data_IF_473320199366
#
_entry.id   IF_473320199366
#
_cell.length_a   1.000
_cell.length_b   1.000
_cell.length_c   1.000
_cell.angle_alpha   90.00
_cell.angle_beta   90.00
_cell.angle_gamma   90.00
#
_symmetry.space_group_name_H-M   'P 1'
#
loop_
_entity.id
_entity.type
_entity.pdbx_description
1 polymer ?
#
# COMPACT_ATOMS: atom_id res chain seq x y z
N UNK A 1 -7.91 20.10 -6.75
CA UNK A 1 -9.01 19.04 -7.93
C UNK A 1 -7.65 19.35 -8.82
N UNK A 2 -6.30 20.67 -9.29
CA UNK A 2 -5.30 20.51 -9.95
C UNK A 2 -4.11 19.71 -9.30
N UNK A 3 -4.06 19.60 -8.03
CA UNK A 3 -3.17 18.82 -7.40
C UNK A 3 -3.18 17.18 -7.69
N UNK A 4 -4.32 16.41 -7.78
CA UNK A 4 -4.82 15.15 -7.99
C UNK A 4 -4.77 15.14 -9.20
N UNK A 5 -4.93 16.08 -10.33
CA UNK A 5 -4.27 15.89 -11.56
C UNK A 5 -3.04 15.76 -12.25
N UNK A 6 -2.47 16.64 -11.66
CA UNK A 6 -0.42 16.27 -11.43
C UNK A 6 -0.41 15.22 -10.72
N UNK A 7 -0.67 15.42 -9.51
CA UNK A 7 -0.49 13.96 -8.74
C UNK A 7 -0.53 12.49 -10.07
N UNK A 8 -1.74 12.29 -10.33
CA UNK A 8 -2.62 11.12 -11.30
C UNK A 8 -1.57 11.18 -12.34
N UNK A 9 -1.01 12.28 -13.05
CA UNK A 9 -0.16 12.23 -14.34
C UNK A 9 1.25 11.95 -13.39
N UNK A 10 1.93 12.42 -13.10
CA UNK A 10 3.00 12.05 -12.32
C UNK A 10 2.74 10.15 -11.88
N UNK A 11 1.85 9.73 -11.73
CA UNK A 11 1.89 8.49 -11.71
C UNK A 11 1.87 7.05 -13.10
N UNK A 12 1.36 8.07 -13.77
CA UNK A 12 1.01 7.33 -15.22
C UNK A 12 2.17 6.56 -15.93
N UNK A 13 3.46 7.29 -15.92
CA UNK A 13 4.79 6.32 -15.91
C UNK A 13 5.12 5.18 -15.11
N UNK A 14 4.95 5.37 -13.80
CA UNK A 14 5.11 4.24 -13.22
C UNK A 14 3.87 2.74 -13.35
N UNK A 15 2.82 3.22 -13.90
CA UNK A 15 2.32 1.85 -14.22
C UNK A 15 3.02 1.20 -15.14
N UNK A 16 3.21 1.59 -16.30
CA UNK A 16 4.05 1.35 -17.01
C UNK A 16 5.30 0.32 -16.59
N UNK A 17 6.45 0.89 -15.77
CA UNK A 17 7.23 0.84 -15.43
C UNK A 17 7.26 -1.09 -14.65
N UNK A 18 6.10 -0.71 -13.55
CA UNK A 18 5.92 -1.55 -12.68
C UNK A 18 5.53 -2.97 -13.75
N UNK A 19 4.55 -2.78 -14.68
CA UNK A 19 4.44 -3.53 -15.79
C UNK A 19 5.96 -4.32 -16.59
N UNK A 20 6.60 -3.22 -16.92
CA UNK A 20 7.40 -4.08 -17.15
C UNK A 20 8.81 -4.78 -16.33
N UNK A 21 8.84 -4.36 -15.46
CA UNK A 21 9.54 -5.24 -14.23
C UNK A 21 9.01 -6.58 -13.97
N UNK A 22 7.94 -6.46 -13.87
CA UNK A 22 7.33 -7.80 -13.50
C UNK A 22 7.58 -8.99 -15.11
N UNK A 23 7.36 -7.95 -16.73
CA UNK A 23 7.48 -8.16 -17.28
C UNK A 23 9.43 -9.06 -17.32
N UNK A 24 9.85 -7.79 -17.63
CA UNK A 24 11.59 -8.48 -17.81
C UNK A 24 12.09 -9.28 -16.94
N UNK A 25 11.42 -9.44 -15.29
CA UNK A 25 12.05 -10.38 -14.83
C UNK A 25 11.41 -11.21 -14.15
N UNK A 26 10.51 -11.74 -15.56
CA UNK A 26 9.15 -12.95 -15.44
C UNK A 26 9.89 -14.09 -14.49
N UNK A 27 11.25 -14.50 -15.02
CA UNK A 27 11.72 -16.08 -14.47
C UNK A 27 12.54 -16.42 -13.28
N UNK A 28 12.61 -14.39 -11.99
CA UNK A 28 12.81 -14.61 -10.96
C UNK A 28 11.93 -14.93 -10.15
N UNK A 29 12.50 -15.05 -8.81
CA UNK A 29 12.05 -15.74 -7.64
C UNK A 29 10.80 -13.87 -7.03
N UNK A 30 9.92 -14.54 -6.31
CA UNK A 30 8.64 -13.74 -6.99
C UNK A 30 9.49 -12.54 -5.39
N UNK A 31 10.07 -12.76 -4.58
CA UNK A 31 10.56 -12.02 -3.47
C UNK A 31 11.67 -10.68 -3.98
N UNK A 32 12.59 -11.48 -4.88
CA UNK A 32 13.15 -10.56 -5.97
C UNK A 32 12.54 -9.18 -6.69
N UNK A 33 10.99 -10.03 -7.34
CA UNK A 33 10.41 -9.07 -8.40
C UNK A 33 9.88 -8.28 -6.99
N UNK A 34 9.42 -8.46 -6.20
CA UNK A 34 8.59 -7.85 -5.25
C UNK A 34 9.53 -6.62 -4.80
N UNK A 35 10.61 -6.82 -4.47
CA UNK A 35 12.05 -6.34 -3.85
C UNK A 35 12.35 -5.02 -5.10
N UNK A 36 11.78 -5.00 -6.45
CA UNK A 36 12.00 -4.68 -7.50
C UNK A 36 11.06 -3.41 -7.72
N UNK A 37 10.10 -4.06 -7.27
CA UNK A 37 8.74 -3.44 -7.34
C UNK A 37 8.55 -2.46 -6.49
N UNK A 38 8.81 -2.74 -4.99
CA UNK A 38 9.11 -2.03 -3.81
C UNK A 38 10.07 -0.57 -3.99
N UNK A 39 11.28 -0.39 -4.90
CA UNK A 39 11.96 0.26 -5.16
C UNK A 39 11.64 1.06 -5.66
N UNK A 40 10.90 0.70 -6.86
CA UNK A 40 10.18 1.72 -7.80
C UNK A 40 8.87 2.42 -7.75
N UNK A 41 8.35 1.88 -6.42
CA UNK A 41 7.10 1.87 -5.90
C UNK A 41 7.26 3.43 -4.52
N UNK A 42 8.69 3.34 -4.36
CA UNK A 42 9.22 4.22 -3.55
C UNK A 42 9.60 5.32 -4.17
N UNK A 43 9.89 5.44 -5.53
CA UNK A 43 10.04 6.48 -6.57
C UNK A 43 9.01 6.74 -7.01
N UNK A 44 8.22 6.40 -7.32
CA UNK A 44 6.97 6.92 -7.59
C UNK A 44 6.03 7.94 -6.63
N UNK A 45 6.32 7.19 -5.71
CA UNK A 45 5.65 8.15 -3.97
C UNK A 45 6.49 9.28 -3.98
N UNK A 46 7.74 9.59 -4.47
CA UNK A 46 8.74 10.48 -4.52
C UNK A 46 8.31 11.61 -5.65
N UNK A 47 7.86 10.76 -6.79
CA UNK A 47 7.48 11.60 -7.69
C UNK A 47 6.16 12.23 -7.53
N UNK A 48 4.96 11.28 -7.10
CA UNK A 48 4.17 11.76 -6.66
C UNK A 48 3.82 13.02 -5.77
N UNK A 49 4.67 13.12 -4.69
CA UNK A 49 4.74 14.49 -3.84
C UNK A 49 5.53 15.34 -4.00
N UNK A 50 6.47 15.16 -5.13
CA UNK A 50 7.29 16.37 -5.78
C UNK A 50 6.01 17.20 -7.12
N UNK A 51 5.30 16.38 -7.14
CA UNK A 51 4.14 16.74 -8.12
C UNK A 51 3.00 17.82 -7.28
N UNK A 52 2.98 17.28 -6.10
CA UNK A 52 1.73 17.35 -5.36
C UNK A 52 2.21 18.81 -4.45
N UNK A 53 3.55 19.43 -4.34
CA UNK A 53 4.72 20.06 -3.18
C UNK A 53 4.27 19.71 -1.94
N UNK A 54 4.68 18.25 -2.00
CA UNK A 54 4.04 17.59 -0.08
C UNK A 54 3.01 17.00 0.25
N UNK A 55 1.78 17.07 -0.76
CA UNK A 55 0.74 16.88 -0.16
C UNK A 55 0.36 15.53 -0.96
N UNK A 56 0.06 14.61 -0.14
CA UNK A 56 -0.71 12.83 -0.02
C UNK A 56 -1.28 13.17 -0.85
N UNK A 57 -1.58 12.57 -2.04
CA UNK A 57 -3.22 12.30 -2.82
C UNK A 57 -3.46 10.99 -2.98
N UNK A 58 -2.01 10.36 -3.71
CA UNK A 58 -2.50 8.97 -4.38
C UNK A 58 -1.70 8.31 -3.24
N UNK A 59 -0.54 8.18 -2.54
CA UNK A 59 0.18 7.44 -1.88
C UNK A 59 -0.68 5.92 -1.68
N UNK A 60 -1.65 5.74 -1.40
CA UNK A 60 -2.93 4.75 -0.71
C UNK A 60 -2.78 3.65 -2.62
N UNK A 61 -2.40 4.29 -3.47
CA UNK A 61 -2.72 3.18 -4.86
C UNK A 61 -1.11 2.91 -5.21
N UNK A 62 -0.19 3.44 -4.99
CA UNK A 62 1.14 3.50 -5.48
C UNK A 62 0.71 1.66 -5.49
N UNK A 63 1.52 1.33 -4.11
CA UNK A 63 1.86 -0.46 -4.00
C UNK A 63 0.49 -1.46 -3.85
N UNK A 64 -0.86 -1.27 -4.50
CA UNK A 64 -1.73 -2.11 -5.21
C UNK A 64 -1.55 -2.00 -6.39
N UNK A 65 -1.07 -0.69 -7.12
CA UNK A 65 -0.74 -0.33 -8.33
C UNK A 65 0.35 -1.41 -8.79
N UNK A 66 1.38 -1.47 -8.13
CA UNK A 66 2.54 -2.07 -8.02
C UNK A 66 2.55 -3.08 -7.92
N UNK A 67 2.02 -4.00 -7.38
CA UNK A 67 1.63 -5.41 -7.62
C UNK A 67 0.53 -5.88 -8.70
N UNK A 68 -0.18 -4.86 -8.91
CA UNK A 68 -1.57 -5.84 -10.26
C UNK A 68 -0.60 -5.65 -11.28
N UNK A 69 0.39 -4.84 -11.41
CA UNK A 69 0.74 -4.16 -12.26
C UNK A 69 1.91 -5.10 -12.98
N UNK A 70 2.67 -5.48 -11.52
CA UNK A 70 4.27 -6.15 -11.60
C UNK A 70 3.72 -7.62 -12.27
N UNK A 71 2.45 -8.30 -11.45
CA UNK A 71 1.60 -9.46 -11.84
C UNK A 71 1.19 -9.46 -13.11
N UNK A 72 0.73 -8.61 -13.73
CA UNK A 72 0.25 -8.56 -15.17
C UNK A 72 1.83 -8.74 -15.93
N UNK A 73 2.71 -7.85 -16.28
CA UNK A 73 3.80 -8.09 -16.55
C UNK A 73 4.42 -9.75 -16.57
N UNK A 74 4.44 -10.04 -15.57
CA UNK A 74 4.76 -11.30 -15.32
C UNK A 74 4.52 -12.48 -15.71
N UNK A 75 2.91 -12.42 -15.64
CA UNK A 75 2.32 -13.48 -16.27
C UNK A 75 1.90 -13.15 -17.66
N UNK A 76 2.42 -12.34 -18.32
CA UNK A 76 1.89 -11.98 -19.60
C UNK A 76 3.23 -12.23 -20.18
N UNK A 77 4.63 -12.04 -19.61
CA UNK A 77 5.90 -12.91 -20.21
C UNK A 77 5.18 -13.70 -20.98
N UNK A 78 5.48 -14.24 -22.38
CA UNK A 78 5.79 -15.06 -23.08
C UNK A 78 4.09 -15.78 -23.32
N UNK A 79 2.95 -15.02 -23.21
CA UNK A 79 1.83 -15.26 -23.40
C UNK A 79 1.00 -14.32 -24.17
N UNK A 80 0.01 -14.45 -25.45
CA UNK A 80 -0.80 -13.80 -25.83
C UNK A 80 -2.19 -13.18 -25.27
N UNK A 81 -2.54 -11.85 -25.23
CA UNK A 81 -3.41 -11.56 -24.90
C UNK A 81 -5.09 -12.29 -25.55
N UNK A 82 -6.24 -12.48 -24.75
CA UNK A 82 -6.47 -11.83 -23.36
C UNK A 82 -6.06 -12.53 -22.25
N UNK A 83 -5.48 -12.39 -21.11
CA UNK A 83 -4.78 -13.10 -20.03
C UNK A 83 -5.88 -13.39 -19.23
N UNK A 84 -6.39 -15.09 -18.70
CA UNK A 84 -6.74 -14.95 -17.47
C UNK A 84 -6.67 -14.32 -16.66
N UNK A 85 -8.11 -13.72 -15.75
CA UNK A 85 -8.05 -12.91 -14.50
C UNK A 85 -7.09 -13.73 -13.14
N UNK A 86 -7.43 -14.64 -13.38
CA UNK A 86 -7.40 -15.80 -11.84
C UNK A 86 -5.68 -16.22 -12.23
N UNK A 87 -5.16 -16.49 -13.64
CA UNK A 87 -3.71 -15.67 -13.29
C UNK A 87 -2.98 -14.88 -12.61
N UNK A 88 -4.02 -13.62 -13.13
CA UNK A 88 -3.02 -12.36 -12.59
C UNK A 88 -3.57 -12.42 -11.39
N UNK A 89 -4.38 -12.46 -10.70
CA UNK A 89 -4.36 -12.77 -9.07
C UNK A 89 -3.95 -13.43 -8.47
N UNK A 90 -3.76 -15.03 -8.74
CA UNK A 90 -3.06 -15.97 -8.38
C UNK A 90 -1.53 -15.43 -8.33
N UNK A 91 -0.75 -14.74 -8.98
CA UNK A 91 0.17 -14.07 -8.92
C UNK A 91 0.73 -12.52 -8.10
N UNK A 92 -1.00 -11.86 -7.83
CA UNK A 92 -0.96 -10.75 -6.99
C UNK A 92 -0.66 -11.25 -5.66
N UNK A 93 -1.33 -12.35 -5.59
CA UNK A 93 -1.48 -13.28 -4.43
C UNK A 93 0.63 -13.94 -3.92
N UNK A 94 0.99 -13.81 -4.71
CA UNK A 94 2.38 -14.37 -4.35
C UNK A 94 3.40 -13.41 -4.16
N UNK A 95 3.41 -12.11 -4.57
CA UNK A 95 3.87 -11.21 -4.78
C UNK A 95 3.56 -9.93 -3.64
N UNK A 96 2.26 -10.18 -3.07
CA UNK A 96 1.29 -9.66 -2.22
C UNK A 96 2.17 -9.98 -0.93
N UNK A 97 1.94 -11.47 -0.79
CA UNK A 97 2.21 -12.54 0.79
C UNK A 97 3.63 -11.87 0.75
N UNK A 98 5.19 -11.55 -0.19
CA UNK A 98 6.03 -11.01 0.13
C UNK A 98 6.41 -9.90 1.12
N UNK A 99 5.27 -9.06 0.86
CA UNK A 99 5.02 -8.18 1.86
C UNK A 99 4.53 -8.13 3.09
N UNK A 100 3.87 -9.28 3.34
CA UNK A 100 3.35 -9.57 4.84
C UNK A 100 4.67 -10.02 5.38
N UNK A 101 5.46 -11.06 4.78
CA UNK A 101 6.73 -11.18 5.62
C UNK A 101 7.78 -10.20 6.22
N UNK A 102 7.28 -8.94 5.57
CA UNK A 102 8.24 -7.39 5.70
C UNK A 102 7.45 -7.53 7.04
N UNK A 103 5.98 -7.43 7.46
CA UNK A 103 5.68 -6.97 8.46
C UNK A 103 5.27 -7.59 9.59
N UNK A 104 5.98 -9.35 9.38
CA UNK A 104 6.23 -10.16 10.57
C UNK A 104 7.27 -9.97 10.93
N UNK A 105 8.17 -9.64 10.19
CA UNK A 105 9.68 -8.93 11.02
C UNK A 105 10.12 -7.80 11.49
N UNK A 106 8.95 -6.66 10.97
CA UNK A 106 8.73 -5.35 11.99
C UNK A 106 8.25 -5.39 13.19
N UNK A 107 7.15 -6.65 13.34
CA UNK A 107 6.72 -6.44 14.69
C UNK A 107 7.40 -7.87 15.51
N UNK A 108 8.31 -8.49 15.02
CA UNK A 108 9.37 -9.34 15.97
C UNK A 108 9.87 -8.34 16.37
N UNK A 109 10.92 -7.66 15.35
CA UNK A 109 11.33 -6.82 15.98
C UNK A 109 11.48 -5.92 17.40
N UNK A 110 10.09 -5.14 16.98
CA UNK A 110 9.65 -4.29 18.27
C UNK A 110 9.97 -4.89 19.44
N UNK A 111 8.85 -6.47 19.40
CA UNK A 111 8.37 -6.98 20.01
C UNK A 111 10.07 -7.23 21.42
N UNK A 112 11.09 -7.84 20.41
CA UNK A 112 12.70 -7.81 20.84
C UNK A 112 13.32 -6.44 21.15
N UNK A 113 12.41 -5.59 20.87
CA UNK A 113 13.32 -4.18 21.74
C UNK A 113 12.17 -4.02 23.10
N UNK A 114 11.25 -3.97 22.93
CA UNK A 114 10.27 -3.53 24.06
C UNK A 114 10.44 -4.59 25.24
N UNK A 115 11.10 -6.05 25.52
CA UNK A 115 11.30 -6.30 26.20
C UNK A 115 12.71 -6.58 26.43
N UNK A 116 13.83 -5.57 25.47
CA UNK A 116 15.21 -5.13 25.96
C UNK A 116 15.09 -3.93 26.87
N UNK A 117 14.20 -3.42 26.81
CA UNK A 117 13.72 -2.59 27.43
C UNK A 117 13.05 -2.25 28.79
N UNK A 118 12.89 -3.51 29.43
CA UNK A 118 12.27 -3.45 30.65
C UNK A 118 13.07 -4.04 31.71
N UNK A 119 14.37 -4.15 30.89
CA UNK A 119 15.33 -5.26 32.19
C UNK A 119 16.48 -4.10 32.27
N UNK A 120 16.62 -3.30 32.28
CA UNK A 120 17.73 -1.70 32.43
C UNK A 120 16.64 -0.67 32.99
N UNK A 121 16.05 -0.53 34.37
CA UNK A 121 16.11 0.48 35.15
C UNK A 121 16.80 0.06 36.60
N UNK A 122 17.99 0.28 36.13
CA UNK A 122 18.77 0.90 37.30
C UNK A 122 20.40 1.19 37.00
N UNK A 123 20.50 1.99 36.79
CA UNK A 123 22.51 2.73 37.26
C UNK A 123 22.04 4.11 36.75
N UNK A 124 22.60 4.99 37.68
CA UNK A 124 22.67 6.36 37.55
C UNK A 124 23.99 7.27 37.28
N UNK A 125 23.56 8.55 36.73
CA UNK A 125 24.85 9.14 36.75
C UNK A 125 25.65 9.29 36.00
N UNK A 126 25.42 10.34 34.94
CA UNK A 126 26.91 11.30 35.01
C UNK A 126 26.74 12.15 33.43
N UNK A 127 26.82 13.62 34.04
CA UNK A 127 27.02 14.80 33.65
C UNK A 127 28.02 14.94 32.50
N UNK A 128 28.03 15.28 31.23
CA UNK A 128 28.93 15.69 30.27
C UNK A 128 28.54 16.43 29.02
N UNK A 129 28.69 17.56 29.09
CA UNK A 129 28.46 18.90 27.87
C UNK A 129 28.68 18.10 26.29
N UNK A 130 28.05 19.17 25.40
CA UNK A 130 27.98 19.59 24.59
C UNK A 130 29.28 19.62 23.81
N UNK A 131 29.45 19.78 22.35
CA UNK A 131 30.01 20.46 21.76
C UNK A 131 28.95 21.12 20.38
N UNK A 132 29.35 22.34 20.27
CA UNK A 132 28.20 23.20 19.00
C UNK A 132 29.31 22.76 17.58
N UNK A 133 29.28 21.94 16.70
CA UNK A 133 29.31 22.49 15.30
C UNK A 133 28.17 21.81 14.24
N UNK A 134 27.67 22.47 13.68
CA UNK A 134 27.56 23.33 11.92
C UNK A 134 27.77 22.59 11.23
N UNK A 135 26.84 22.23 10.24
CA UNK A 135 26.33 22.33 8.75
C UNK A 135 26.21 21.16 7.74
N UNK A 136 25.00 21.23 7.04
CA UNK A 136 25.22 20.73 5.55
C UNK A 136 25.02 19.14 5.68
N UNK A 137 24.29 18.74 5.79
CA UNK A 137 23.58 17.53 5.16
C UNK A 137 22.15 17.60 5.19
N UNK A 138 21.68 17.39 3.86
CA UNK A 138 20.49 17.04 3.56
C UNK A 138 19.54 15.97 4.71
N UNK A 139 18.90 16.29 5.32
CA UNK A 139 18.10 15.48 6.08
C UNK A 139 18.15 14.45 5.60
N UNK A 140 18.75 13.10 6.45
CA UNK A 140 19.09 11.79 6.32
C UNK A 140 17.99 11.52 7.29
N UNK A 141 17.18 10.16 6.80
CA UNK A 141 15.57 10.07 7.13
C UNK A 141 15.94 9.36 8.27
N UNK A 142 15.47 10.11 9.64
CA UNK A 142 15.49 9.12 10.95
C UNK A 142 14.68 7.24 10.59
N UNK A 143 15.34 7.08 11.18
CA UNK A 143 15.10 5.36 11.46
C UNK A 143 13.89 5.03 11.57
N UNK A 144 13.06 5.08 10.97
CA UNK A 144 11.50 5.11 10.19
C UNK A 144 10.73 4.97 11.19
N UNK A 145 9.65 5.78 11.65
CA UNK A 145 8.68 5.80 11.98
C UNK A 145 7.91 5.09 11.70
N UNK A 146 7.13 4.31 12.02
CA UNK A 146 5.88 2.79 11.17
C UNK A 146 4.94 4.02 10.26
N UNK A 147 4.89 3.56 9.43
CA UNK A 147 3.80 3.93 8.56
C UNK A 147 2.32 4.04 9.16
N UNK A 148 1.52 4.25 8.56
CA UNK A 148 0.02 4.13 8.91
C UNK A 148 -0.59 2.71 9.00
N UNK A 149 -0.20 2.40 7.81
CA UNK A 149 -0.57 0.60 7.84
C UNK A 149 -0.35 0.10 8.96
N UNK A 150 1.34 0.12 9.11
CA UNK A 150 1.81 -0.66 9.83
C UNK A 150 1.75 -0.37 11.59
N UNK A 151 1.10 0.23 12.10
CA UNK A 151 1.04 0.85 13.10
C UNK A 151 -0.47 0.42 12.75
N UNK A 152 -1.41 0.57 12.28
CA UNK A 152 -2.86 -0.40 12.47
C UNK A 152 -2.87 -1.48 12.44
N UNK A 153 -2.04 -2.34 11.75
CA UNK A 153 -1.67 -3.66 12.10
C UNK A 153 -1.22 -3.90 13.22
N UNK A 154 -0.07 -3.73 13.73
CA UNK A 154 0.44 -3.31 15.13
C UNK A 154 -0.73 -3.43 16.26
N UNK A 155 -1.38 -2.23 16.38
CA UNK A 155 -2.78 -1.61 17.16
C UNK A 155 -3.99 -2.96 16.98
N UNK A 156 -4.19 -3.59 15.48
CA UNK A 156 -5.45 -3.90 15.56
C UNK A 156 -5.66 -5.26 14.72
N UNK A 157 -4.08 -5.03 14.10
CA UNK A 157 -4.07 -6.93 13.38
C UNK A 157 -4.55 -6.60 11.82
N UNK A 158 -4.72 -5.51 11.35
CA UNK A 158 -5.50 -4.88 10.22
C UNK A 158 -4.39 -4.80 9.22
N UNK A 159 -4.28 -5.74 8.32
CA UNK A 159 -3.10 -6.05 7.34
C UNK A 159 -3.45 -4.92 6.12
N UNK A 160 -4.69 -4.44 6.01
CA UNK A 160 -4.80 -3.27 4.83
C UNK A 160 -4.48 -3.48 3.65
N UNK A 161 -3.92 -2.78 2.77
CA UNK A 161 -3.48 -2.99 1.30
C UNK A 161 -2.50 -4.41 1.00
N UNK A 162 -1.89 -4.88 1.87
CA UNK A 162 -0.63 -5.71 2.40
C UNK A 162 -1.91 -6.99 2.01
N UNK A 163 -2.71 -6.93 3.11
CA UNK A 163 -3.28 -8.22 3.27
C UNK A 163 -4.83 -8.37 2.10
N UNK A 164 -4.71 -7.32 1.83
CA UNK A 164 -5.53 -7.40 -0.04
C UNK A 164 -5.11 -7.89 -1.02
N UNK A 165 -3.99 -7.48 -1.08
CA UNK A 165 -2.77 -8.02 -2.50
C UNK A 165 -2.21 -9.67 -1.95
N UNK A 166 -2.47 -9.74 -0.98
CA UNK A 166 -1.84 -10.90 -0.51
C UNK A 166 -3.09 -12.07 -0.78
N UNK A 167 -3.83 -11.64 -0.35
CA UNK A 167 -5.44 -12.11 -1.03
C UNK A 167 -5.94 -12.23 -1.97
N UNK A 168 -5.38 -11.89 -3.01
CA UNK A 168 -5.91 -11.39 -4.67
C UNK A 168 -6.63 -10.11 -4.77
N UNK A 169 -6.56 -9.34 -3.68
CA UNK A 169 -7.77 -8.25 -4.04
C UNK A 169 -9.38 -8.48 -3.83
N UNK A 170 -9.75 -9.15 -2.78
CA UNK A 170 -10.70 -9.98 -3.04
C UNK A 170 -12.00 -8.67 -3.15
N UNK A 171 -11.79 -7.46 -2.18
CA UNK A 171 -12.18 -6.56 -2.05
C UNK A 171 -13.11 -5.85 -3.09
N UNK A 172 -11.34 -5.53 -4.28
CA UNK A 172 -12.06 -4.94 -5.64
C UNK A 172 -12.37 -5.93 -6.29
N UNK A 173 -12.19 -7.62 -6.53
CA UNK A 173 -12.78 -8.56 -7.09
C UNK A 173 -14.31 -8.85 -6.91
N UNK A 174 -14.70 -9.00 -5.55
CA UNK A 174 -15.72 -9.81 -5.48
C UNK A 174 -16.68 -8.63 -4.66
N UNK A 175 -16.60 -7.87 -4.62
CA UNK A 175 -17.28 -6.91 -4.19
C UNK A 175 -17.43 -5.39 -5.21
N UNK A 176 -16.30 -4.74 -5.38
CA UNK A 176 -16.29 -3.42 -6.07
C UNK A 176 -16.62 -3.92 -7.72
N UNK A 177 -16.10 -4.40 -8.28
CA UNK A 177 -16.29 -4.62 -9.12
C UNK A 177 -17.72 -5.52 -9.85
N UNK A 178 -18.45 -6.39 -8.93
CA UNK A 178 -19.39 -6.87 -9.56
C UNK A 178 -20.53 -5.53 -9.40
N UNK A 179 -20.13 -4.93 -8.06
CA UNK A 179 -21.30 -3.75 -7.79
C UNK A 179 -20.80 -2.42 -8.96
N UNK A 180 -19.85 -2.19 -9.45
CA UNK A 180 -20.00 -1.56 -10.57
C UNK A 180 -20.73 -2.06 -11.58
N UNK A 181 -20.11 -3.68 -12.18
CA UNK A 181 -21.04 -4.09 -13.48
C UNK A 181 -23.03 -4.20 -13.10
N UNK A 182 -23.06 -4.31 -11.67
CA UNK A 182 -24.67 -3.90 -11.76
C UNK A 182 -25.13 -2.44 -11.75
N UNK A 183 -24.70 -1.51 -11.50
CA UNK A 183 -25.22 -0.27 -11.70
C UNK A 183 -24.99 0.20 -13.03
N UNK A 184 -23.87 -0.50 -14.01
CA UNK A 184 -23.33 0.22 -15.19
C UNK A 184 -24.70 -0.77 -16.19
N UNK A 185 -25.10 -2.09 -15.60
CA UNK A 185 -26.08 -2.74 -16.12
C UNK A 185 -27.53 -2.27 -16.20
N UNK A 186 -27.87 -1.61 -15.10
CA UNK A 186 -28.88 -0.78 -14.64
C UNK A 186 -29.07 0.73 -15.17
N UNK A 187 -28.09 1.19 -16.52
CA UNK A 187 -27.90 1.68 -17.01
C UNK A 187 -27.80 3.23 -16.08
N UNK A 188 -26.88 3.30 -15.20
CA UNK A 188 -26.49 4.09 -14.32
C UNK A 188 -25.06 5.01 -15.74
N UNK A 189 -25.12 6.31 -15.01
CA UNK A 189 -23.87 6.64 -15.82
C UNK A 189 -22.48 5.97 -15.38
N UNK A 190 -21.27 5.67 -16.05
CA UNK A 190 -20.24 5.25 -15.03
C UNK A 190 -19.55 6.33 -13.88
N UNK A 191 -19.89 7.37 -13.83
CA UNK A 191 -19.51 7.85 -12.54
C UNK A 191 -20.64 8.18 -11.38
N UNK A 192 -21.61 7.88 -11.35
CA UNK A 192 -23.27 7.18 -10.20
C UNK A 192 -22.86 6.10 -9.99
N UNK A 193 -22.31 4.90 -11.23
CA UNK A 193 -22.34 3.63 -11.07
C UNK A 193 -20.81 3.43 -9.88
N UNK A 194 -19.54 3.97 -10.91
CA UNK A 194 -18.39 3.91 -10.13
C UNK A 194 -18.96 4.83 -8.24
N UNK A 195 -19.42 5.93 -7.96
CA UNK A 195 -20.24 6.19 -7.11
C UNK A 195 -21.01 4.88 -5.84
N UNK A 196 -21.73 4.31 -6.74
CA UNK A 196 -22.52 3.40 -6.18
C UNK A 196 -21.10 2.22 -5.18
N UNK A 197 -20.93 1.83 -6.38
CA UNK A 197 -19.44 0.35 -6.08
C UNK A 197 -19.19 1.21 -5.03
N UNK A 198 -18.55 2.32 -5.16
CA UNK A 198 -17.56 2.58 -3.89
C UNK A 198 -18.29 2.84 -2.48
N UNK A 199 -19.73 3.07 -2.12
CA UNK A 199 -20.40 3.43 -1.06
C UNK A 199 -20.98 1.76 -1.02
N UNK A 200 -20.82 0.55 -1.77
CA UNK A 200 -21.03 -0.58 -1.18
C UNK A 200 -19.67 -1.14 -0.94
N UNK A 201 -18.69 -0.74 -1.27
CA UNK A 201 -17.23 -0.85 -0.79
C UNK A 201 -17.09 -0.73 0.77
N UNK A 202 -17.26 1.08 1.22
CA UNK A 202 -17.45 1.67 2.05
C UNK A 202 -18.32 1.00 2.87
N UNK A 203 -19.22 0.04 2.68
CA UNK A 203 -20.61 -0.41 3.76
C UNK A 203 -19.44 -2.34 3.88
N UNK A 204 -18.38 -2.31 3.17
CA UNK A 204 -18.28 -3.94 3.51
C UNK A 204 -17.08 -4.08 3.66
N UNK A 205 -16.16 -3.27 3.18
CA UNK A 205 -14.28 -3.44 3.85
C UNK A 205 -14.55 -2.38 4.39
N UNK A 206 -13.11 -2.94 5.43
CA UNK A 206 -12.33 -2.31 6.49
C UNK A 206 -11.32 -1.20 5.97
N UNK A 207 -11.80 -0.17 6.28
CA UNK A 207 -11.06 1.11 5.66
C UNK A 207 -10.02 1.47 7.01
N UNK A 208 -8.83 1.47 6.39
CA UNK A 208 -7.65 1.44 7.32
C UNK A 208 -7.36 2.83 7.42
N UNK A 209 -7.46 3.75 6.49
CA UNK A 209 -7.51 5.01 7.23
C UNK A 209 -8.67 5.81 7.85
N UNK A 210 -10.23 5.28 7.90
CA UNK A 210 -11.20 5.32 8.61
C UNK A 210 -11.06 5.13 10.18
N UNK A 211 -10.06 4.03 10.37
CA UNK A 211 -9.67 3.23 11.80
C UNK A 211 -8.63 4.33 12.06
N UNK A 212 -7.24 5.10 11.43
CA UNK A 212 -6.70 5.42 11.55
C UNK A 212 -7.44 6.84 11.72
N UNK A 213 -8.15 7.44 10.86
CA UNK A 213 -8.48 8.91 11.26
C UNK A 213 -9.64 9.22 12.71
N UNK A 214 -10.37 7.92 12.95
CA UNK A 214 -11.72 8.06 13.58
C UNK A 214 -11.58 7.32 14.87
N UNK A 215 -10.85 6.14 14.52
CA UNK A 215 -10.89 4.24 15.16
C UNK A 215 -11.68 4.01 15.31
N UNK A 216 -11.81 2.33 15.51
CA UNK A 216 -12.96 1.45 14.87
C UNK A 216 -14.34 1.65 15.20
N UNK A 217 -14.50 2.24 15.86
CA UNK A 217 -15.95 2.64 16.37
C UNK A 217 -16.66 3.23 14.95
N UNK A 218 -15.82 4.18 15.07
CA UNK A 218 -16.02 5.62 13.53
C UNK A 218 -16.35 4.89 12.13
N UNK A 219 -15.42 3.93 11.95
CA UNK A 219 -15.32 3.04 10.91
C UNK A 219 -16.61 2.44 10.76
N UNK A 220 -16.79 1.13 11.47
CA UNK A 220 -18.02 0.60 12.06
C UNK A 220 -19.36 1.48 11.44
N UNK A 221 -19.40 2.73 12.49
CA UNK A 221 -20.66 3.64 12.17
C UNK A 221 -20.79 3.91 10.37
N UNK A 222 -19.57 4.45 9.92
CA UNK A 222 -19.77 4.52 8.28
C UNK A 222 -20.15 3.57 7.72
N UNK A 223 -19.70 2.28 7.80
CA UNK A 223 -20.23 1.29 7.21
C UNK A 223 -21.81 0.61 7.64
N UNK A 224 -22.24 1.13 8.64
CA UNK A 224 -24.10 1.56 8.87
C UNK A 224 -24.79 2.39 8.09
N UNK A 225 -23.93 3.17 7.59
CA UNK A 225 -24.59 4.34 6.92
C UNK A 225 -24.64 4.22 5.39
N UNK A 226 -23.53 3.77 4.65
CA UNK A 226 -23.14 3.38 3.41
C UNK A 226 -24.28 2.37 2.75
#
# INVERSE_FOLDING_TARGET
FFTFLDSSASLIPWFREFFCLGWDHADEADEQIFERLRYAGQRAETAMFSATHGINTHKGLVFPSAILCGALGKVHAGKSLPLPAEEVLSECRKLGSCSLGDLAKLFNHQNKLSHASSIDVNSQDSRGSMPMDTKNHPPQAEPSALSNGERIFSAYGIQGARGEAAAGFPSAVRIGLPALKKWLAACFSLNDAAAMALLTLISEVDDTNMVHRGGPELAKKSKEQA
#
